data_IF_393170616433
#
_entry.id   IF_393170616433
#
_cell.length_a   1.000
_cell.length_b   1.000
_cell.length_c   1.000
_cell.angle_alpha   90.00
_cell.angle_beta   90.00
_cell.angle_gamma   90.00
#
_symmetry.space_group_name_H-M   'P 1'
#
loop_
_entity.id
_entity.type
_entity.pdbx_description
1 polymer ?
#
# COMPACT_ATOMS: atom_id res chain seq x y z
N UNK A 1 2.52 -2.04 -32.49
CA UNK A 1 1.22 -2.56 -31.18
C UNK A 1 1.87 -1.13 -29.95
N UNK A 2 1.59 -0.64 -30.16
CA UNK A 2 1.38 0.38 -28.87
C UNK A 2 0.67 -0.05 -27.76
N UNK A 3 1.19 0.09 -26.49
CA UNK A 3 0.85 -0.24 -25.49
C UNK A 3 -0.20 0.79 -25.03
N UNK A 4 -1.33 1.19 -25.01
CA UNK A 4 -2.32 2.10 -24.49
C UNK A 4 -2.15 2.27 -22.51
N UNK A 5 -1.33 2.53 -22.15
CA UNK A 5 -0.97 2.74 -20.61
C UNK A 5 -2.42 3.38 -19.87
N UNK A 6 -3.51 3.40 -20.48
CA UNK A 6 -4.94 3.51 -19.42
C UNK A 6 -5.58 2.54 -19.55
N UNK A 7 -5.47 1.63 -18.78
CA UNK A 7 -5.94 0.62 -17.82
C UNK A 7 -6.83 1.71 -16.96
N UNK A 8 -7.76 2.09 -16.65
CA UNK A 8 -8.26 2.48 -15.62
C UNK A 8 -7.49 1.95 -14.00
N UNK A 9 -6.88 3.12 -13.55
CA UNK A 9 -6.30 3.09 -12.11
C UNK A 9 -7.70 3.73 -11.24
N UNK A 10 -8.69 2.70 -11.63
CA UNK A 10 -10.03 3.29 -10.66
C UNK A 10 -9.71 3.61 -9.34
N UNK A 11 -9.25 4.46 -8.56
CA UNK A 11 -9.27 4.96 -7.32
C UNK A 11 -10.03 4.23 -6.46
N UNK A 12 -8.88 3.36 -5.59
CA UNK A 12 -9.85 2.87 -4.36
C UNK A 12 -9.86 3.86 -3.28
N UNK A 13 -11.12 4.74 -3.27
CA UNK A 13 -11.62 5.85 -2.39
C UNK A 13 -12.14 5.60 -1.00
N UNK A 14 -11.35 5.54 0.16
CA UNK A 14 -12.20 5.06 1.45
C UNK A 14 -12.07 6.58 2.17
N UNK A 15 -13.23 7.08 2.00
CA UNK A 15 -14.11 8.10 2.73
C UNK A 15 -13.13 9.29 2.13
N UNK A 16 -11.61 10.41 2.47
CA UNK A 16 -10.82 11.08 2.06
C UNK A 16 -10.00 11.14 1.68
N UNK A 17 -9.66 9.13 2.24
CA UNK A 17 -8.23 8.78 2.10
C UNK A 17 -8.03 7.86 0.60
N UNK A 18 -7.23 8.12 -0.18
CA UNK A 18 -6.68 7.36 -1.45
C UNK A 18 -6.21 6.41 -0.95
N UNK A 19 -6.09 4.77 -1.76
CA UNK A 19 -5.66 3.81 -1.34
C UNK A 19 -5.31 3.02 -3.00
N UNK A 20 -3.66 3.24 -2.69
CA UNK A 20 -3.06 2.66 -3.94
C UNK A 20 -3.36 0.85 -3.61
N UNK A 21 -3.95 0.72 -4.97
CA UNK A 21 -4.11 -0.58 -5.25
C UNK A 21 -3.74 -1.28 -6.74
N UNK A 22 -2.95 -2.17 -6.94
CA UNK A 22 -2.26 -2.86 -7.93
C UNK A 22 -3.33 -4.19 -8.39
N UNK A 23 -4.23 -4.90 -9.58
CA UNK A 23 -4.45 -5.85 -10.25
C UNK A 23 -3.31 -6.44 -10.67
N UNK A 24 -3.32 -7.62 -10.00
CA UNK A 24 -2.27 -8.69 -10.51
C UNK A 24 -2.67 -9.59 -11.41
N UNK A 25 -3.19 -9.96 -12.77
CA UNK A 25 -3.55 -10.55 -14.00
C UNK A 25 -3.18 -11.77 -13.73
N UNK A 26 -2.05 -11.89 -13.83
CA UNK A 26 -1.62 -13.61 -13.54
C UNK A 26 -1.50 -13.93 -12.50
N UNK A 27 -2.45 -13.74 -11.40
CA UNK A 27 -2.73 -14.43 -10.09
C UNK A 27 -4.40 -14.14 -9.77
N UNK A 28 -4.62 -13.27 -10.73
CA UNK A 28 -6.11 -12.61 -10.63
C UNK A 28 -6.20 -12.32 -9.10
N UNK A 29 -5.26 -11.53 -8.67
CA UNK A 29 -5.70 -10.45 -7.26
C UNK A 29 -5.34 -9.28 -6.92
N UNK A 30 -6.04 -8.34 -6.28
CA UNK A 30 -6.01 -7.04 -5.48
C UNK A 30 -4.71 -7.13 -4.62
N UNK A 31 -4.19 -6.01 -4.80
CA UNK A 31 -2.81 -6.24 -3.99
C UNK A 31 -3.10 -4.66 -3.48
N UNK A 32 -2.79 -3.85 -2.73
CA UNK A 32 -2.86 -2.86 -1.98
C UNK A 32 -2.02 -2.39 -0.50
N UNK A 33 -1.61 -1.03 -0.94
CA UNK A 33 -0.93 -0.59 0.18
C UNK A 33 -1.28 -0.74 1.52
N UNK A 34 -0.83 -1.63 2.52
CA UNK A 34 -0.53 -1.76 4.19
C UNK A 34 -0.50 -0.31 4.52
N UNK A 35 0.43 0.57 3.79
CA UNK A 35 0.69 2.28 4.61
C UNK A 35 -0.26 2.69 4.26
N UNK A 36 -1.10 3.09 2.92
CA UNK A 36 -2.41 3.94 2.70
C UNK A 36 -3.30 3.25 3.70
N UNK A 37 -3.97 2.08 3.99
CA UNK A 37 -4.48 1.38 4.81
C UNK A 37 -4.43 1.87 6.13
N UNK A 38 -3.34 1.67 6.63
CA UNK A 38 -2.75 2.64 8.15
C UNK A 38 -3.32 3.93 8.05
N UNK A 39 -2.82 4.79 7.18
CA UNK A 39 -2.96 6.25 6.66
C UNK A 39 -4.15 6.70 7.38
N UNK A 40 -5.13 6.04 6.65
CA UNK A 40 -6.65 5.85 6.96
C UNK A 40 -7.15 5.40 7.97
N UNK A 41 -6.98 4.22 8.38
CA UNK A 41 -7.68 4.16 10.33
C UNK A 41 -6.85 4.41 11.30
N UNK A 42 -5.91 5.25 10.84
CA UNK A 42 -5.35 6.27 12.05
C UNK A 42 -5.95 7.99 11.99
N UNK A 43 -6.75 7.89 11.07
CA UNK A 43 -6.68 9.57 10.55
C UNK A 43 -5.54 10.35 10.61
N UNK A 44 -4.47 9.52 9.62
CA UNK A 44 -2.87 10.33 9.60
C UNK A 44 -2.77 10.56 7.84
N UNK A 45 -3.34 12.01 7.42
CA UNK A 45 -2.85 12.27 5.90
C UNK A 45 -1.45 12.46 5.54
N UNK A 46 -0.45 12.73 6.59
CA UNK A 46 0.65 12.42 6.30
C UNK A 46 1.45 10.99 5.89
N UNK A 47 1.19 10.54 4.70
CA UNK A 47 2.30 9.11 4.60
C UNK A 47 3.56 8.76 5.35
N UNK A 48 4.01 9.89 6.08
CA UNK A 48 5.33 9.54 6.70
C UNK A 48 5.23 8.78 8.06
N UNK A 49 4.19 9.80 8.66
CA UNK A 49 3.31 9.47 9.91
C UNK A 49 2.86 7.89 9.89
N UNK A 50 2.33 7.69 9.18
CA UNK A 50 1.67 6.83 8.89
C UNK A 50 2.65 5.21 8.62
N UNK A 51 3.51 5.49 7.39
CA UNK A 51 4.54 4.30 7.48
C UNK A 51 5.68 4.35 8.66
N UNK A 52 6.24 5.17 9.36
CA UNK A 52 6.39 5.28 11.05
C UNK A 52 5.66 4.50 11.45
N UNK A 53 4.44 4.86 11.72
CA UNK A 53 3.51 3.84 12.54
C UNK A 53 3.77 2.13 12.25
N UNK A 54 3.37 1.86 10.27
CA UNK A 54 3.72 0.71 10.14
C UNK A 54 5.02 0.11 10.80
N UNK A 55 6.02 1.02 10.72
CA UNK A 55 7.02 -0.05 10.69
C UNK A 55 7.34 -0.49 12.70
N UNK A 56 6.31 0.16 13.20
CA UNK A 56 6.47 0.02 14.45
C UNK A 56 6.14 -0.96 15.64
N UNK A 57 4.40 -1.09 14.18
CA UNK A 57 3.93 -2.49 14.04
C UNK A 57 4.23 -3.34 13.96
N UNK A 58 5.08 -3.37 12.48
CA UNK A 58 6.05 -4.59 11.97
C UNK A 58 6.79 -5.06 13.07
N UNK A 59 7.70 -4.27 14.14
CA UNK A 59 8.76 -4.97 14.89
C UNK A 59 8.13 -5.38 15.90
N UNK A 60 7.08 -4.82 16.34
CA UNK A 60 5.99 -5.46 17.25
C UNK A 60 5.23 -7.15 16.91
N UNK A 61 5.10 -6.86 15.95
CA UNK A 61 4.04 -8.31 15.40
C UNK A 61 5.44 -9.10 15.72
N UNK A 62 6.59 -9.10 14.96
CA UNK A 62 8.05 -10.25 14.57
C UNK A 62 7.95 -10.27 16.05
N UNK A 63 8.04 -9.46 16.98
CA UNK A 63 8.62 -9.96 17.95
C UNK A 63 7.73 -10.80 19.22
N UNK A 64 6.51 -10.68 18.77
CA UNK A 64 5.04 -11.73 19.30
C UNK A 64 5.31 -12.72 18.24
N UNK A 65 6.05 -12.87 16.90
CA UNK A 65 5.98 -14.13 16.74
C UNK A 65 4.78 -14.44 15.02
N UNK A 66 4.26 -13.55 15.35
CA UNK A 66 2.48 -12.86 14.48
C UNK A 66 3.62 -13.70 12.60
N UNK A 67 2.66 -14.40 12.02
CA UNK A 67 2.98 -14.60 11.08
C UNK A 67 2.84 -13.62 9.87
N UNK A 68 1.96 -12.27 9.73
CA UNK A 68 1.29 -11.48 9.27
C UNK A 68 2.55 -10.04 8.68
N UNK A 69 3.84 -10.41 9.31
CA UNK A 69 5.11 -9.69 8.96
C UNK A 69 6.01 -10.72 7.79
N UNK A 70 5.55 -11.78 7.85
CA UNK A 70 6.57 -12.90 6.17
C UNK A 70 5.91 -12.64 4.99
N UNK A 71 4.91 -12.53 5.09
CA UNK A 71 4.46 -12.15 3.37
C UNK A 71 4.59 -10.36 3.01
N UNK A 72 4.36 -9.77 4.01
CA UNK A 72 4.44 -8.43 3.47
C UNK A 72 5.91 -8.09 2.31
N UNK A 73 5.97 -8.63 1.48
CA UNK A 73 6.99 -7.78 0.47
C UNK A 73 6.77 -7.06 0.03
N UNK A 74 7.40 -5.77 -0.27
CA UNK A 74 7.22 -4.45 -0.01
C UNK A 74 7.17 -4.38 -1.82
N UNK A 75 5.93 -4.09 -2.17
CA UNK A 75 6.10 -3.92 -3.72
C UNK A 75 6.30 -2.96 -4.23
N UNK A 76 7.16 -2.77 -5.12
CA UNK A 76 7.32 -1.44 -5.82
C UNK A 76 6.19 -0.46 -6.14
N UNK A 77 5.25 0.24 -5.30
CA UNK A 77 4.28 1.35 -5.96
C UNK A 77 4.66 2.76 -6.10
N UNK A 78 4.34 3.42 -7.31
CA UNK A 78 4.55 4.68 -7.62
C UNK A 78 4.42 5.18 -6.37
N UNK A 79 5.05 6.23 -5.74
CA UNK A 79 5.14 7.36 -4.49
C UNK A 79 3.96 8.20 -4.74
N UNK A 80 3.50 8.55 -3.83
CA UNK A 80 2.67 9.82 -3.98
C UNK A 80 2.58 10.96 -4.17
N UNK A 81 4.13 11.64 -4.71
CA UNK A 81 4.44 12.86 -5.12
C UNK A 81 5.75 12.27 -7.20
N UNK A 82 4.77 10.79 -7.58
CA UNK A 82 5.75 10.90 -8.78
C UNK A 82 6.79 10.41 -9.17
N UNK A 83 7.50 10.22 -7.72
CA UNK A 83 9.26 10.09 -7.86
C UNK A 83 9.03 8.05 -7.50
N UNK A 84 9.38 7.69 -8.66
CA UNK A 84 10.10 5.85 -8.18
C UNK A 84 11.48 5.83 -7.56
N UNK A 85 11.12 5.36 -6.49
CA UNK A 85 12.25 4.84 -5.58
C UNK A 85 12.49 3.43 -4.99
#
# INVERSE_FOLDING_TARGET
MEINLNEEKALAVFENYKIRRIYDEKTETWLFSVVDIIAALIQQPDYQTARKYWNKLKERLKKEGNQSVTNCHQLKMEAAGGKNT
#
